data_IF_118879307915
#
_entry.id   IF_118879307915
#
_cell.length_a   1.000
_cell.length_b   1.000
_cell.length_c   1.000
_cell.angle_alpha   90.00
_cell.angle_beta   90.00
_cell.angle_gamma   90.00
#
_symmetry.space_group_name_H-M   'P 1'
#
loop_
_entity.id
_entity.type
_entity.pdbx_description
1 polymer ?
2 polymer ?
3 non-polymer ?
4 water ?
#
# COMPACT_ATOMS: atom_id res chain seq x y z
N UNK A 21 18.59 -10.59 -2.83
CA UNK A 21 19.04 -9.56 -3.75
C UNK A 21 18.28 -8.27 -3.52
N UNK A 22 18.58 -7.25 -4.33
CA UNK A 22 17.96 -5.95 -4.19
C UNK A 22 17.85 -5.30 -5.56
N UNK A 23 16.67 -4.70 -5.83
CA UNK A 23 16.42 -3.94 -7.05
C UNK A 23 15.81 -2.61 -6.66
N UNK A 24 16.42 -1.52 -7.12
CA UNK A 24 16.00 -0.17 -6.76
C UNK A 24 15.59 0.57 -8.02
N UNK A 25 14.34 1.01 -8.06
CA UNK A 25 13.81 1.78 -9.18
C UNK A 25 14.05 3.28 -8.95
N UNK A 26 14.06 4.01 -10.06
CA UNK A 26 14.21 5.46 -10.03
C UNK A 26 13.34 6.07 -11.12
N UNK A 27 13.08 7.37 -10.98
CA UNK A 27 12.21 8.05 -11.91
C UNK A 27 10.74 7.86 -11.57
N UNK A 28 9.91 8.34 -12.49
CA UNK A 28 8.47 8.31 -12.29
C UNK A 28 7.93 9.65 -11.84
N UNK A 29 6.74 9.59 -11.25
CA UNK A 29 6.09 10.78 -10.74
C UNK A 29 4.91 11.24 -11.56
N UNK A 30 4.70 12.56 -11.62
CA UNK A 30 3.57 13.14 -12.33
C UNK A 30 3.93 13.41 -13.79
N UNK A 31 3.12 12.88 -14.70
CA UNK A 31 3.30 13.09 -16.13
C UNK A 31 1.94 13.45 -16.73
N UNK A 32 1.91 14.52 -17.52
CA UNK A 32 0.69 14.92 -18.21
C UNK A 32 0.38 13.93 -19.32
N UNK A 33 -0.91 13.72 -19.62
CA UNK A 33 -1.29 12.73 -20.65
C UNK A 33 -0.62 13.05 -21.99
N UNK A 34 0.04 12.04 -22.56
CA UNK A 34 0.75 12.17 -23.80
C UNK A 34 2.25 12.35 -23.65
N UNK A 35 2.71 12.74 -22.46
CA UNK A 35 4.11 12.98 -22.24
C UNK A 35 4.93 11.71 -22.24
N UNK A 36 6.22 11.88 -21.93
CA UNK A 36 7.17 10.78 -21.88
C UNK A 36 7.86 10.77 -20.52
N UNK A 37 8.38 9.59 -20.17
CA UNK A 37 9.03 9.39 -18.87
C UNK A 37 9.94 8.18 -18.97
N UNK A 38 11.09 8.26 -18.30
CA UNK A 38 12.07 7.18 -18.28
C UNK A 38 12.16 6.59 -16.88
N UNK A 39 12.02 5.28 -16.78
CA UNK A 39 12.24 4.55 -15.53
C UNK A 39 13.58 3.84 -15.58
N UNK A 40 14.33 3.93 -14.50
CA UNK A 40 15.61 3.24 -14.37
C UNK A 40 15.59 2.36 -13.13
N UNK A 41 16.35 1.27 -13.18
CA UNK A 41 16.35 0.28 -12.11
C UNK A 41 17.75 -0.30 -11.95
N UNK A 42 18.41 0.03 -10.86
CA UNK A 42 19.72 -0.52 -10.53
C UNK A 42 19.52 -1.80 -9.73
N UNK A 43 20.35 -2.82 -10.02
CA UNK A 43 20.22 -4.13 -9.40
C UNK A 43 21.52 -4.51 -8.70
N UNK A 44 21.39 -5.33 -7.65
CA UNK A 44 22.53 -5.83 -6.90
C UNK A 44 22.11 -7.11 -6.18
N UNK A 45 23.10 -7.79 -5.59
CA UNK A 45 22.87 -9.04 -4.92
C UNK A 45 22.88 -10.26 -5.81
N UNK A 46 22.90 -10.08 -7.12
CA UNK A 46 23.02 -11.15 -8.09
C UNK A 46 23.79 -10.61 -9.28
N UNK A 47 23.99 -11.45 -10.28
CA UNK A 47 24.66 -11.02 -11.51
C UNK A 47 23.60 -10.54 -12.49
N UNK A 48 23.58 -9.22 -12.72
CA UNK A 48 22.55 -8.59 -13.55
C UNK A 48 22.53 -9.13 -14.98
N UNK A 49 23.64 -9.69 -15.46
CA UNK A 49 23.81 -10.05 -16.86
C UNK A 49 23.28 -11.44 -17.21
N UNK A 50 22.89 -12.24 -16.22
CA UNK A 50 22.47 -13.62 -16.47
C UNK A 50 20.99 -13.84 -16.16
N UNK A 51 20.19 -12.78 -16.11
CA UNK A 51 18.78 -12.88 -15.72
C UNK A 51 17.90 -12.14 -16.72
N UNK A 52 16.69 -12.66 -16.89
CA UNK A 52 15.65 -11.94 -17.61
C UNK A 52 15.09 -10.83 -16.73
N UNK A 53 15.05 -9.61 -17.25
CA UNK A 53 14.54 -8.46 -16.52
C UNK A 53 13.17 -8.09 -17.08
N UNK A 54 12.20 -7.90 -16.18
CA UNK A 54 10.83 -7.56 -16.56
C UNK A 54 10.37 -6.35 -15.79
N UNK A 55 9.48 -5.58 -16.41
CA UNK A 55 8.77 -4.49 -15.76
C UNK A 55 7.31 -4.93 -15.56
N UNK A 56 6.84 -4.86 -14.32
CA UNK A 56 5.47 -5.22 -13.97
C UNK A 56 4.83 -4.04 -13.28
N UNK A 57 3.55 -3.81 -13.54
CA UNK A 57 2.82 -2.72 -12.91
C UNK A 57 1.60 -3.26 -12.16
N UNK A 58 1.10 -2.43 -11.26
CA UNK A 58 -0.04 -2.79 -10.42
C UNK A 58 -0.93 -1.58 -10.24
N UNK A 59 -2.23 -1.79 -10.31
CA UNK A 59 -3.21 -0.72 -10.13
C UNK A 59 -4.53 -1.35 -9.72
N UNK A 60 -5.42 -0.58 -9.07
CA UNK A 60 -6.70 -1.15 -8.63
C UNK A 60 -7.57 -1.69 -9.75
N UNK A 61 -7.50 -1.10 -10.95
CA UNK A 61 -8.34 -1.57 -12.05
C UNK A 61 -7.72 -2.74 -12.81
N UNK A 62 -6.39 -2.79 -12.90
CA UNK A 62 -5.73 -3.84 -13.65
C UNK A 62 -5.32 -5.02 -12.79
N UNK A 63 -4.94 -4.79 -11.53
CA UNK A 63 -4.24 -5.80 -10.77
C UNK A 63 -2.78 -5.85 -11.20
N UNK A 64 -2.17 -7.03 -11.04
CA UNK A 64 -0.79 -7.24 -11.46
C UNK A 64 -0.74 -7.54 -12.95
N UNK A 65 -0.04 -6.71 -13.71
CA UNK A 65 0.02 -6.84 -15.16
C UNK A 65 1.47 -6.81 -15.63
N UNK A 66 1.90 -7.89 -16.28
CA UNK A 66 3.22 -7.90 -16.91
C UNK A 66 3.24 -6.93 -18.08
N UNK A 67 4.31 -6.14 -18.16
CA UNK A 67 4.43 -5.07 -19.15
C UNK A 67 5.48 -5.41 -20.21
N UNK A 68 6.72 -5.68 -19.80
CA UNK A 68 7.82 -5.81 -20.73
C UNK A 68 8.74 -6.95 -20.32
N UNK A 69 9.78 -7.15 -21.11
CA UNK A 69 10.75 -8.22 -20.91
C UNK A 69 11.97 -7.95 -21.76
N UNK A 70 13.15 -8.25 -21.21
CA UNK A 70 14.39 -8.20 -21.95
C UNK A 70 15.28 -9.34 -21.46
N UNK A 71 16.11 -9.86 -22.35
CA UNK A 71 16.92 -11.04 -22.11
C UNK A 71 18.40 -10.65 -22.12
N UNK A 72 19.27 -11.62 -22.40
CA UNK A 72 20.70 -11.46 -22.21
C UNK A 72 21.38 -11.03 -23.51
N UNK A 73 22.71 -10.92 -23.47
CA UNK A 73 23.47 -10.71 -24.68
C UNK A 73 23.44 -11.96 -25.56
N UNK A 74 23.37 -13.15 -24.95
CA UNK A 74 23.28 -14.41 -25.67
C UNK A 74 21.86 -14.74 -26.11
N UNK A 75 20.97 -13.73 -26.14
CA UNK A 75 19.60 -13.92 -26.59
C UNK A 75 19.18 -12.84 -27.59
N UNK A 76 20.15 -12.24 -28.30
CA UNK A 76 19.92 -11.17 -29.27
C UNK A 76 19.32 -9.92 -28.63
N UNK A 77 19.47 -9.76 -27.31
CA UNK A 77 18.76 -8.72 -26.57
C UNK A 77 17.27 -8.79 -26.84
N UNK A 78 16.73 -10.00 -26.84
CA UNK A 78 15.33 -10.21 -27.18
C UNK A 78 14.43 -9.43 -26.23
N UNK A 79 13.25 -9.05 -26.74
CA UNK A 79 12.32 -8.24 -25.99
C UNK A 79 10.90 -8.72 -26.25
N UNK A 80 10.05 -8.54 -25.25
CA UNK A 80 8.63 -8.82 -25.36
C UNK A 80 7.86 -7.71 -24.67
N UNK A 81 6.66 -7.44 -25.17
CA UNK A 81 5.81 -6.40 -24.61
C UNK A 81 4.39 -6.91 -24.47
N UNK A 82 3.66 -6.30 -23.54
CA UNK A 82 2.24 -6.57 -23.43
C UNK A 82 1.51 -5.92 -24.60
N UNK A 83 0.35 -6.48 -24.95
CA UNK A 83 -0.37 -6.02 -26.13
C UNK A 83 -0.83 -4.57 -26.00
N UNK A 84 -0.98 -4.05 -24.78
CA UNK A 84 -1.48 -2.69 -24.59
C UNK A 84 -0.39 -1.63 -24.60
N UNK A 85 0.85 -2.00 -24.29
CA UNK A 85 1.96 -1.04 -24.25
C UNK A 85 2.89 -1.17 -25.45
N UNK A 86 2.64 -2.13 -26.33
CA UNK A 86 3.48 -2.32 -27.50
C UNK A 86 3.43 -1.10 -28.41
N UNK A 87 4.59 -0.73 -28.94
CA UNK A 87 4.70 0.46 -29.77
C UNK A 87 4.86 1.76 -29.02
N UNK A 88 4.61 1.77 -27.71
CA UNK A 88 4.78 2.96 -26.90
C UNK A 88 5.89 2.85 -25.86
N UNK A 89 6.14 1.65 -25.33
CA UNK A 89 7.14 1.45 -24.29
C UNK A 89 8.35 0.71 -24.87
N UNK A 90 9.54 1.07 -24.38
CA UNK A 90 10.79 0.48 -24.83
C UNK A 90 11.59 0.04 -23.61
N UNK A 91 11.75 -1.26 -23.44
CA UNK A 91 12.56 -1.80 -22.35
C UNK A 91 14.01 -1.89 -22.83
N UNK A 92 14.94 -1.52 -21.95
CA UNK A 92 16.36 -1.50 -22.30
C UNK A 92 17.18 -1.85 -21.07
N UNK A 93 18.23 -2.64 -21.27
CA UNK A 93 19.14 -3.03 -20.21
C UNK A 93 20.51 -2.45 -20.46
N UNK A 94 21.35 -2.51 -19.42
CA UNK A 94 22.74 -2.06 -19.49
C UNK A 94 23.53 -2.92 -18.51
N UNK A 95 24.16 -3.98 -19.01
CA UNK A 95 24.87 -4.90 -18.15
C UNK A 95 26.08 -4.24 -17.48
N UNK A 96 26.64 -3.20 -18.10
CA UNK A 96 27.75 -2.48 -17.48
C UNK A 96 27.30 -1.78 -16.21
N UNK A 97 26.19 -1.05 -16.27
CA UNK A 97 25.66 -0.30 -15.14
C UNK A 97 24.67 -1.09 -14.32
N UNK A 98 24.41 -2.36 -14.69
CA UNK A 98 23.46 -3.22 -13.98
C UNK A 98 22.10 -2.53 -13.85
N UNK A 99 21.66 -1.88 -14.92
CA UNK A 99 20.47 -1.06 -14.90
C UNK A 99 19.53 -1.44 -16.03
N UNK A 100 18.24 -1.56 -15.71
CA UNK A 100 17.20 -1.69 -16.72
C UNK A 100 16.53 -0.33 -16.89
N UNK A 101 16.06 -0.08 -18.10
CA UNK A 101 15.36 1.17 -18.40
C UNK A 101 14.02 0.86 -19.05
N UNK A 102 13.12 1.82 -18.95
CA UNK A 102 11.79 1.70 -19.56
C UNK A 102 11.41 3.10 -20.05
N UNK A 103 11.79 3.40 -21.29
CA UNK A 103 11.37 4.64 -21.91
C UNK A 103 9.91 4.50 -22.32
N UNK A 104 9.05 5.30 -21.69
CA UNK A 104 7.61 5.23 -21.90
C UNK A 104 7.18 6.44 -22.72
N UNK A 105 6.83 6.20 -23.98
CA UNK A 105 6.43 7.25 -24.89
C UNK A 105 4.92 7.25 -25.05
N UNK A 106 4.36 8.46 -25.21
CA UNK A 106 2.93 8.65 -25.44
C UNK A 106 2.11 8.04 -24.30
N UNK A 107 2.42 8.48 -23.08
CA UNK A 107 1.75 7.96 -21.90
C UNK A 107 0.30 8.44 -21.85
N UNK A 108 -0.61 7.52 -21.56
CA UNK A 108 -2.01 7.84 -21.36
C UNK A 108 -2.41 7.50 -19.93
N UNK A 109 -3.57 8.01 -19.52
CA UNK A 109 -4.04 7.86 -18.15
C UNK A 109 -4.15 6.40 -17.73
N UNK A 110 -4.32 5.48 -18.68
CA UNK A 110 -4.42 4.07 -18.34
C UNK A 110 -3.11 3.50 -17.79
N UNK A 111 -1.99 4.16 -18.06
CA UNK A 111 -0.69 3.68 -17.62
C UNK A 111 -0.39 4.01 -16.17
N UNK A 112 -1.27 4.75 -15.50
CA UNK A 112 -1.03 5.11 -14.10
C UNK A 112 -1.00 3.87 -13.22
N UNK A 113 0.06 3.74 -12.42
CA UNK A 113 0.15 2.62 -11.52
C UNK A 113 1.51 2.58 -10.84
N UNK A 114 1.73 1.47 -10.14
CA UNK A 114 2.99 1.19 -9.44
C UNK A 114 3.78 0.24 -10.32
N UNK A 115 4.95 0.66 -10.77
CA UNK A 115 5.78 -0.13 -11.67
C UNK A 115 6.90 -0.81 -10.90
N UNK A 116 6.95 -2.14 -10.99
CA UNK A 116 7.94 -2.94 -10.30
C UNK A 116 9.00 -3.43 -11.28
N UNK A 117 10.24 -3.07 -11.03
CA UNK A 117 11.37 -3.68 -11.72
C UNK A 117 11.61 -5.07 -11.17
N UNK A 118 11.65 -6.07 -12.04
CA UNK A 118 11.78 -7.45 -11.61
C UNK A 118 12.88 -8.16 -12.39
N UNK A 119 13.38 -9.24 -11.78
CA UNK A 119 14.34 -10.12 -12.43
C UNK A 119 13.80 -11.54 -12.42
N UNK A 120 14.06 -12.26 -13.51
CA UNK A 120 13.40 -13.52 -13.68
C UNK A 120 11.91 -13.33 -13.89
N UNK A 121 11.17 -14.44 -13.77
CA UNK A 121 9.72 -14.45 -13.97
C UNK A 121 9.12 -15.33 -12.88
N UNK A 122 8.85 -14.74 -11.72
CA UNK A 122 9.35 -13.42 -11.35
C UNK A 122 10.09 -13.59 -10.03
N UNK A 123 11.38 -13.93 -10.14
CA UNK A 123 12.14 -14.36 -8.97
C UNK A 123 12.34 -13.22 -7.96
N UNK A 124 12.67 -12.04 -8.44
CA UNK A 124 13.07 -10.93 -7.59
C UNK A 124 12.30 -9.68 -7.95
N UNK A 125 11.86 -8.95 -6.94
CA UNK A 125 11.07 -7.74 -7.12
C UNK A 125 11.76 -6.56 -6.44
N UNK A 126 11.68 -5.40 -7.08
CA UNK A 126 12.11 -4.17 -6.45
C UNK A 126 11.01 -3.59 -5.59
N UNK A 127 11.30 -2.42 -5.02
CA UNK A 127 10.31 -1.78 -4.16
C UNK A 127 9.16 -1.20 -4.97
N UNK A 128 9.42 -0.73 -6.18
CA UNK A 128 8.38 -0.19 -7.04
C UNK A 128 8.28 1.32 -6.98
N UNK A 129 8.16 1.95 -8.14
CA UNK A 129 7.99 3.39 -8.24
C UNK A 129 6.58 3.70 -8.75
N UNK A 130 6.09 4.89 -8.39
CA UNK A 130 4.72 5.27 -8.69
C UNK A 130 4.70 6.25 -9.87
N UNK A 131 3.88 5.93 -10.88
CA UNK A 131 3.69 6.78 -12.04
C UNK A 131 2.23 7.21 -12.09
N UNK A 132 2.00 8.52 -12.13
CA UNK A 132 0.65 9.08 -12.22
C UNK A 132 0.56 9.87 -13.51
N UNK A 133 -0.33 9.45 -14.41
CA UNK A 133 -0.55 10.14 -15.68
C UNK A 133 -1.78 11.03 -15.49
N UNK A 134 -1.53 12.30 -15.20
CA UNK A 134 -2.57 13.31 -15.01
C UNK A 134 -1.99 14.66 -15.40
N UNK A 135 -2.87 15.58 -15.79
CA UNK A 135 -2.46 16.88 -16.29
C UNK A 135 -2.54 17.99 -15.23
N UNK A 136 -2.76 17.64 -13.97
CA UNK A 136 -2.66 18.64 -12.92
C UNK A 136 -1.18 18.90 -12.60
N UNK A 137 -0.94 19.84 -11.70
CA UNK A 137 0.42 20.24 -11.37
C UNK A 137 0.90 19.55 -10.09
N UNK A 138 2.22 19.45 -9.96
CA UNK A 138 2.80 18.92 -8.73
C UNK A 138 2.68 19.96 -7.61
N UNK A 139 2.20 19.52 -6.46
CA UNK A 139 1.98 20.39 -5.32
C UNK A 139 2.61 19.76 -4.08
N UNK A 140 3.41 20.50 -3.34
CA UNK A 140 4.01 19.95 -2.11
C UNK A 140 2.97 19.89 -1.00
N UNK A 141 3.16 19.02 -0.02
CA UNK A 141 2.15 18.83 1.02
C UNK A 141 2.19 19.89 2.11
N UNK A 142 1.05 20.06 2.75
CA UNK A 142 0.95 20.80 4.01
C UNK A 142 0.85 19.80 5.15
N UNK A 143 1.71 19.94 6.15
CA UNK A 143 1.78 19.03 7.28
C UNK A 143 1.27 19.77 8.51
N UNK A 144 0.20 19.25 9.11
CA UNK A 144 -0.42 19.88 10.27
C UNK A 144 -0.22 19.00 11.49
N UNK A 145 0.24 19.57 12.60
CA UNK A 145 0.43 18.77 13.81
C UNK A 145 -0.92 18.46 14.47
N UNK A 146 -1.03 17.24 14.98
CA UNK A 146 -2.23 16.77 15.69
C UNK A 146 -1.84 16.47 17.13
N UNK A 147 -2.06 17.43 18.01
CA UNK A 147 -1.80 17.26 19.44
C UNK A 147 -3.12 17.06 20.19
N UNK A 148 -3.09 16.36 21.32
CA UNK A 148 -4.31 16.22 22.12
C UNK A 148 -4.74 17.56 22.67
N UNK A 149 -6.05 17.83 22.56
CA UNK A 149 -6.61 19.10 23.00
C UNK A 149 -7.23 19.05 24.38
N UNK A 155 -4.89 8.46 30.40
CA UNK A 155 -4.44 7.18 29.87
C UNK A 155 -2.92 7.02 30.02
N UNK A 156 -2.46 5.77 30.08
CA UNK A 156 -1.03 5.53 30.17
C UNK A 156 -0.32 5.76 28.85
N UNK A 157 -1.04 5.69 27.74
CA UNK A 157 -0.51 5.99 26.42
C UNK A 157 -1.13 7.28 25.90
N UNK A 158 -0.36 8.03 25.12
CA UNK A 158 -0.86 9.21 24.43
C UNK A 158 -0.63 9.03 22.95
N UNK A 159 -1.63 9.43 22.15
CA UNK A 159 -1.59 9.27 20.71
C UNK A 159 -1.45 10.63 20.05
N UNK A 160 -0.46 10.77 19.19
CA UNK A 160 -0.20 11.99 18.44
C UNK A 160 -0.41 11.72 16.95
N UNK A 161 -0.44 12.78 16.16
CA UNK A 161 -0.74 12.61 14.75
C UNK A 161 -0.15 13.71 13.89
N UNK A 162 -0.18 13.44 12.58
CA UNK A 162 0.14 14.43 11.57
C UNK A 162 -0.86 14.30 10.44
N UNK A 163 -1.36 15.43 9.97
CA UNK A 163 -2.30 15.50 8.85
C UNK A 163 -1.59 16.11 7.65
N UNK A 164 -1.66 15.41 6.51
CA UNK A 164 -0.93 15.78 5.31
C UNK A 164 -1.95 16.04 4.21
N UNK A 165 -2.16 17.31 3.86
CA UNK A 165 -3.23 17.70 2.95
C UNK A 165 -2.69 18.50 1.77
N UNK A 166 -3.38 18.38 0.64
CA UNK A 166 -3.19 19.27 -0.49
C UNK A 166 -1.93 19.05 -1.30
N UNK A 167 -1.52 17.80 -1.49
CA UNK A 167 -0.35 17.50 -2.29
C UNK A 167 -0.73 16.65 -3.48
N UNK A 168 0.17 16.61 -4.46
CA UNK A 168 -0.05 15.84 -5.67
C UNK A 168 1.27 15.71 -6.40
N UNK A 169 1.59 14.52 -6.95
CA UNK A 169 0.80 13.30 -6.83
C UNK A 169 1.28 12.42 -5.69
N UNK A 170 0.97 11.13 -5.76
CA UNK A 170 1.44 10.15 -4.81
C UNK A 170 2.82 9.65 -5.20
N UNK A 171 3.61 9.12 -4.22
CA UNK A 171 3.28 8.97 -2.81
C UNK A 171 4.02 9.94 -1.88
N UNK A 172 3.59 10.00 -0.63
CA UNK A 172 4.40 10.57 0.44
C UNK A 172 4.67 9.48 1.45
N UNK A 173 5.84 9.54 2.07
CA UNK A 173 6.25 8.60 3.10
C UNK A 173 6.27 9.33 4.43
N UNK A 174 5.71 8.71 5.46
CA UNK A 174 5.69 9.27 6.81
C UNK A 174 6.58 8.42 7.69
N UNK A 175 7.45 9.08 8.45
CA UNK A 175 8.19 8.46 9.53
C UNK A 175 8.03 9.31 10.79
N UNK A 176 8.39 8.74 11.93
CA UNK A 176 8.32 9.44 13.20
C UNK A 176 9.70 9.40 13.86
N UNK A 177 10.17 10.56 14.30
CA UNK A 177 11.54 10.70 14.82
C UNK A 177 12.55 10.03 13.90
N UNK A 178 12.46 10.36 12.60
CA UNK A 178 13.38 9.86 11.59
C UNK A 178 13.40 8.34 11.52
N UNK A 179 12.28 7.70 11.86
CA UNK A 179 12.19 6.27 11.86
C UNK A 179 12.44 5.62 13.20
N UNK A 180 12.87 6.39 14.21
CA UNK A 180 13.16 5.81 15.51
C UNK A 180 11.91 5.27 16.19
N UNK A 181 10.75 5.86 15.92
CA UNK A 181 9.47 5.35 16.41
C UNK A 181 8.76 4.64 15.28
N UNK A 182 8.39 3.38 15.49
CA UNK A 182 7.74 2.61 14.44
C UNK A 182 6.77 1.59 15.02
N UNK A 183 6.98 1.19 16.27
CA UNK A 183 6.16 0.15 16.86
C UNK A 183 4.72 0.61 17.05
N UNK A 184 4.51 1.88 17.39
CA UNK A 184 3.18 2.36 17.66
C UNK A 184 2.64 3.31 16.61
N UNK A 185 3.05 3.12 15.36
CA UNK A 185 2.72 4.02 14.25
C UNK A 185 1.63 3.39 13.40
N UNK A 186 0.65 4.20 13.01
CA UNK A 186 -0.33 3.85 11.99
C UNK A 186 -0.32 4.93 10.92
N UNK A 187 -0.07 4.53 9.67
CA UNK A 187 -0.07 5.45 8.55
C UNK A 187 -1.17 5.05 7.59
N UNK A 188 -2.02 5.96 7.27
CA UNK A 188 -3.19 5.57 6.52
C UNK A 188 -3.05 5.94 5.05
N UNK A 189 -3.66 5.14 4.17
CA UNK A 189 -3.55 5.41 2.73
C UNK A 189 -4.16 6.76 2.38
N UNK A 190 -3.57 7.39 1.37
CA UNK A 190 -4.03 8.70 0.93
C UNK A 190 -5.29 8.57 0.09
N UNK A 191 -6.22 9.50 0.30
CA UNK A 191 -7.47 9.56 -0.46
C UNK A 191 -7.44 10.84 -1.30
N UNK A 192 -7.83 10.72 -2.56
CA UNK A 192 -7.85 11.85 -3.48
C UNK A 192 -9.23 12.51 -3.47
N UNK A 193 -9.24 13.83 -3.35
CA UNK A 193 -10.47 14.63 -3.33
C UNK A 193 -10.17 15.94 -4.06
N UNK A 194 -11.15 16.85 -4.09
CA UNK A 194 -10.95 18.16 -4.68
C UNK A 194 -9.84 18.94 -3.97
N UNK A 195 -9.47 18.54 -2.76
CA UNK A 195 -8.36 19.12 -2.02
C UNK A 195 -7.03 18.43 -2.35
N UNK A 196 -6.93 17.78 -3.50
CA UNK A 196 -5.79 16.91 -3.85
C UNK A 196 -5.74 15.78 -2.80
N UNK A 197 -4.55 15.22 -2.55
CA UNK A 197 -4.43 14.08 -1.68
C UNK A 197 -4.47 14.47 -0.21
N UNK A 198 -5.02 13.57 0.60
CA UNK A 198 -5.05 13.72 2.06
C UNK A 198 -4.72 12.38 2.69
N UNK A 199 -3.75 12.37 3.60
CA UNK A 199 -3.50 11.19 4.41
C UNK A 199 -3.15 11.64 5.82
N UNK A 200 -3.10 10.67 6.73
CA UNK A 200 -2.83 10.96 8.12
C UNK A 200 -1.95 9.85 8.68
N UNK A 201 -1.29 10.17 9.77
CA UNK A 201 -0.43 9.23 10.47
C UNK A 201 -0.57 9.48 11.96
N UNK A 202 -0.64 8.40 12.74
CA UNK A 202 -0.70 8.50 14.19
C UNK A 202 0.44 7.71 14.80
N UNK A 203 0.93 8.19 15.95
CA UNK A 203 1.91 7.49 16.75
C UNK A 203 1.44 7.49 18.19
N UNK A 204 1.66 6.38 18.89
CA UNK A 204 1.24 6.20 20.27
C UNK A 204 2.47 5.92 21.12
N UNK A 205 2.70 6.77 22.12
CA UNK A 205 3.85 6.60 23.02
C UNK A 205 3.35 6.69 24.46
N UNK A 206 4.15 6.20 25.41
CA UNK A 206 3.78 6.37 26.82
C UNK A 206 3.65 7.84 27.17
N UNK A 207 2.56 8.18 27.87
CA UNK A 207 2.23 9.58 28.11
C UNK A 207 3.25 10.28 29.00
N UNK A 208 3.99 9.54 29.82
CA UNK A 208 5.04 10.16 30.63
C UNK A 208 6.24 10.61 29.81
N UNK A 209 6.33 10.22 28.54
CA UNK A 209 7.47 10.57 27.70
C UNK A 209 7.18 11.69 26.71
N UNK A 210 5.96 12.22 26.70
CA UNK A 210 5.64 13.35 25.84
C UNK A 210 5.01 14.45 26.70
N UNK A 211 5.43 15.71 26.55
CA UNK A 211 6.39 16.18 25.55
C UNK A 211 7.84 16.27 26.01
N UNK A 212 8.19 15.57 27.10
CA UNK A 212 9.57 15.61 27.58
C UNK A 212 10.54 15.06 26.54
N UNK A 213 10.14 14.00 25.84
CA UNK A 213 10.96 13.41 24.79
C UNK A 213 10.24 13.66 23.47
N UNK A 214 10.82 14.52 22.63
CA UNK A 214 10.09 15.11 21.53
C UNK A 214 9.63 14.04 20.53
N UNK A 215 8.51 14.31 19.90
CA UNK A 215 7.92 13.46 18.88
C UNK A 215 7.74 14.29 17.63
N UNK A 216 8.29 13.82 16.51
CA UNK A 216 8.30 14.58 15.27
C UNK A 216 7.93 13.66 14.13
N UNK A 217 7.03 14.13 13.27
CA UNK A 217 6.68 13.37 12.07
C UNK A 217 7.44 13.94 10.88
N UNK A 218 7.96 13.06 10.04
CA UNK A 218 8.74 13.44 8.88
C UNK A 218 7.97 13.02 7.64
N UNK A 219 7.60 13.99 6.83
CA UNK A 219 6.80 13.78 5.63
C UNK A 219 7.67 14.07 4.42
N UNK A 220 7.94 13.06 3.61
CA UNK A 220 8.76 13.21 2.41
C UNK A 220 7.87 13.06 1.17
N UNK A 221 7.96 14.05 0.27
CA UNK A 221 7.19 14.04 -0.98
C UNK A 221 8.20 14.17 -2.12
N UNK A 222 8.70 13.05 -2.65
CA UNK A 222 9.78 13.13 -3.67
C UNK A 222 9.33 13.76 -4.98
N UNK A 223 8.04 13.71 -5.30
CA UNK A 223 7.58 14.31 -6.56
C UNK A 223 7.80 15.82 -6.58
N UNK A 224 7.74 16.48 -5.41
CA UNK A 224 7.94 17.91 -5.30
C UNK A 224 9.30 18.26 -4.69
N UNK A 225 10.19 17.28 -4.52
CA UNK A 225 11.53 17.49 -3.96
C UNK A 225 11.46 18.14 -2.57
N UNK A 226 10.43 17.79 -1.79
CA UNK A 226 10.13 18.46 -0.54
C UNK A 226 10.07 17.46 0.60
N UNK A 227 10.58 17.86 1.76
CA UNK A 227 10.41 17.10 2.99
C UNK A 227 10.07 18.07 4.10
N UNK A 228 9.11 17.68 4.95
CA UNK A 228 8.65 18.49 6.06
C UNK A 228 8.80 17.68 7.34
N UNK A 229 9.34 18.32 8.38
CA UNK A 229 9.45 17.71 9.69
C UNK A 229 8.64 18.55 10.67
N UNK A 230 7.67 17.92 11.33
CA UNK A 230 6.74 18.63 12.21
C UNK A 230 6.86 18.05 13.60
N UNK A 231 7.44 18.82 14.52
CA UNK A 231 7.52 18.41 15.91
C UNK A 231 6.19 18.68 16.60
N UNK A 232 5.59 17.64 17.16
CA UNK A 232 4.28 17.75 17.80
C UNK A 232 4.49 18.33 19.19
N UNK A 233 3.97 19.54 19.41
CA UNK A 233 4.12 20.24 20.69
C UNK A 233 2.75 20.33 21.36
N UNK A 234 2.67 20.54 22.67
CA UNK A 234 1.35 20.65 23.31
C UNK A 234 0.60 21.88 22.84
N UNK A 235 -0.72 21.79 22.91
CA UNK A 235 -1.59 22.93 22.61
C UNK A 235 -1.66 23.86 23.81
N UNK B 20 -4.04 -15.10 -24.35
CA UNK B 20 -3.74 -14.76 -22.96
C UNK B 20 -4.46 -15.72 -22.01
N UNK B 21 -3.70 -16.43 -21.19
CA UNK B 21 -4.27 -17.36 -20.22
C UNK B 21 -4.73 -16.60 -19.00
N UNK B 22 -5.92 -16.92 -18.52
CA UNK B 22 -6.55 -16.22 -17.41
C UNK B 22 -6.36 -17.03 -16.14
N UNK B 23 -5.71 -16.44 -15.14
CA UNK B 23 -5.55 -17.05 -13.83
C UNK B 23 -6.67 -16.55 -12.92
N UNK B 24 -7.39 -17.48 -12.31
CA UNK B 24 -8.50 -17.18 -11.42
C UNK B 24 -8.18 -17.71 -10.04
N UNK B 25 -8.14 -16.82 -9.05
CA UNK B 25 -7.87 -17.20 -7.67
C UNK B 25 -9.17 -17.16 -6.88
N UNK B 26 -9.40 -18.21 -6.09
CA UNK B 26 -10.60 -18.34 -5.28
C UNK B 26 -10.20 -18.74 -3.87
N UNK B 27 -10.76 -18.10 -2.83
CA UNK B 27 -11.70 -16.99 -2.99
C UNK B 27 -10.99 -15.65 -3.09
N UNK B 28 -11.75 -14.56 -3.14
CA UNK B 28 -11.13 -13.24 -3.12
C UNK B 28 -10.52 -12.94 -1.76
N UNK B 29 -11.15 -13.42 -0.69
CA UNK B 29 -10.66 -13.22 0.66
C UNK B 29 -10.91 -14.48 1.48
N UNK B 30 -10.05 -14.71 2.46
CA UNK B 30 -10.13 -15.91 3.29
C UNK B 30 -9.73 -15.61 4.73
N UNK B 31 -10.63 -15.79 5.70
CA UNK B 31 -10.26 -15.68 7.11
C UNK B 31 -9.75 -16.99 7.66
N UNK B 32 -8.77 -16.88 8.58
CA UNK B 32 -8.15 -18.07 9.15
C UNK B 32 -7.55 -17.69 10.50
N UNK B 33 -7.78 -18.55 11.49
CA UNK B 33 -7.19 -18.34 12.81
C UNK B 33 -5.73 -18.77 12.82
N UNK B 34 -4.99 -18.28 13.81
CA UNK B 34 -3.59 -18.64 13.95
C UNK B 34 -3.46 -20.08 14.46
N UNK B 35 -2.53 -20.82 13.88
CA UNK B 35 -2.31 -22.21 14.19
C UNK B 35 -3.00 -23.16 13.23
N UNK B 36 -4.13 -22.76 12.65
CA UNK B 36 -4.84 -23.59 11.69
C UNK B 36 -4.15 -23.53 10.33
N UNK B 37 -4.73 -24.22 9.36
CA UNK B 37 -4.21 -24.26 8.00
C UNK B 37 -5.12 -23.45 7.07
N UNK B 38 -4.60 -23.15 5.89
CA UNK B 38 -5.32 -22.37 4.90
C UNK B 38 -4.96 -22.88 3.52
N UNK B 39 -5.95 -22.91 2.62
CA UNK B 39 -5.75 -23.31 1.24
C UNK B 39 -6.32 -22.24 0.32
N UNK B 40 -5.62 -21.97 -0.77
CA UNK B 40 -6.03 -20.97 -1.75
C UNK B 40 -5.95 -21.60 -3.13
N UNK B 41 -7.04 -21.51 -3.89
CA UNK B 41 -7.11 -22.11 -5.21
C UNK B 41 -6.70 -21.10 -6.28
N UNK B 42 -5.99 -21.58 -7.29
CA UNK B 42 -5.62 -20.78 -8.46
C UNK B 42 -5.81 -21.66 -9.68
N UNK B 43 -6.71 -21.25 -10.58
CA UNK B 43 -7.01 -22.01 -11.77
C UNK B 43 -6.73 -21.18 -13.02
N UNK B 44 -6.38 -21.86 -14.11
CA UNK B 44 -6.01 -21.22 -15.36
C UNK B 44 -7.03 -21.57 -16.44
N UNK B 45 -6.95 -20.82 -17.55
CA UNK B 45 -7.83 -21.08 -18.68
C UNK B 45 -7.54 -22.44 -19.31
N UNK B 46 -6.26 -22.74 -19.53
CA UNK B 46 -5.83 -24.00 -20.12
C UNK B 46 -4.81 -24.66 -19.21
N UNK B 47 -4.51 -25.92 -19.51
CA UNK B 47 -3.40 -26.60 -18.85
C UNK B 47 -2.09 -25.93 -19.24
N UNK B 48 -1.32 -25.53 -18.23
CA UNK B 48 -0.04 -24.87 -18.45
C UNK B 48 1.14 -25.84 -18.37
N UNK B 49 0.87 -27.14 -18.43
CA UNK B 49 1.91 -28.15 -18.45
C UNK B 49 2.74 -27.97 -19.70
N UNK B 50 4.00 -27.56 -19.53
CA UNK B 50 4.92 -27.49 -20.66
C UNK B 50 5.11 -28.90 -21.22
N UNK B 51 5.72 -28.97 -22.41
CA UNK B 51 6.10 -30.27 -22.95
C UNK B 51 7.05 -30.98 -21.98
N UNK B 52 7.93 -30.21 -21.36
CA UNK B 52 8.87 -30.72 -20.37
C UNK B 52 8.35 -30.43 -18.97
N UNK B 53 8.53 -31.39 -18.07
CA UNK B 53 8.24 -31.24 -16.66
C UNK B 53 6.79 -30.87 -16.39
N UNK B 54 6.59 -30.17 -15.26
CA UNK B 54 5.25 -29.80 -14.83
C UNK B 54 4.89 -28.42 -15.33
N UNK B 55 4.47 -27.54 -14.41
CA UNK B 55 3.92 -26.25 -14.76
C UNK B 55 4.92 -25.14 -14.42
N UNK B 56 4.91 -24.08 -15.24
CA UNK B 56 5.58 -22.85 -14.84
C UNK B 56 4.67 -22.04 -13.93
N UNK B 57 4.20 -22.65 -12.84
CA UNK B 57 3.23 -22.05 -11.94
C UNK B 57 3.95 -21.50 -10.72
N UNK B 58 3.78 -20.21 -10.46
CA UNK B 58 4.48 -19.53 -9.38
C UNK B 58 3.48 -18.90 -8.42
N UNK B 59 3.80 -18.98 -7.13
CA UNK B 59 3.01 -18.35 -6.07
C UNK B 59 3.78 -17.19 -5.48
N UNK B 60 3.05 -16.14 -5.10
CA UNK B 60 3.65 -14.93 -4.56
C UNK B 60 2.87 -14.48 -3.33
N UNK B 61 3.58 -13.85 -2.40
CA UNK B 61 2.97 -13.22 -1.24
C UNK B 61 3.36 -11.74 -1.24
N UNK B 62 2.35 -10.87 -1.20
CA UNK B 62 2.57 -9.43 -1.11
C UNK B 62 2.02 -8.96 0.22
N UNK B 63 2.91 -8.81 1.20
CA UNK B 63 2.53 -8.22 2.47
C UNK B 63 2.11 -6.77 2.24
N UNK B 64 1.20 -6.25 3.07
CA UNK B 64 0.74 -4.87 2.87
C UNK B 64 1.89 -3.88 2.96
N UNK B 65 1.87 -2.90 2.04
CA UNK B 65 2.91 -1.90 1.98
C UNK B 65 4.21 -2.35 1.32
N UNK B 66 4.26 -3.56 0.79
CA UNK B 66 5.48 -4.10 0.19
C UNK B 66 5.18 -4.58 -1.23
N UNK B 67 6.23 -5.03 -1.90
CA UNK B 67 6.08 -5.59 -3.24
C UNK B 67 5.83 -7.09 -3.14
N UNK B 68 5.32 -7.71 -4.22
CA UNK B 68 5.18 -9.17 -4.20
C UNK B 68 6.51 -9.86 -4.04
N UNK B 69 6.48 -11.04 -3.42
CA UNK B 69 7.69 -11.84 -3.21
C UNK B 69 7.40 -13.29 -3.60
N UNK B 70 8.29 -13.86 -4.40
CA UNK B 70 8.12 -15.22 -4.89
C UNK B 70 8.21 -16.21 -3.74
N UNK B 71 7.13 -16.94 -3.49
CA UNK B 71 7.11 -17.98 -2.46
C UNK B 71 7.43 -19.35 -3.06
N UNK B 72 6.63 -19.77 -4.02
CA UNK B 72 6.75 -21.11 -4.61
C UNK B 72 6.85 -20.96 -6.12
N UNK B 73 7.72 -21.76 -6.73
CA UNK B 73 7.86 -21.81 -8.18
C UNK B 73 7.75 -23.26 -8.64
N UNK B 74 7.27 -23.43 -9.87
CA UNK B 74 7.05 -24.74 -10.48
C UNK B 74 6.21 -25.63 -9.56
N UNK B 75 5.04 -25.12 -9.22
CA UNK B 75 4.00 -25.84 -8.47
C UNK B 75 4.38 -26.07 -7.02
N UNK B 76 5.56 -26.65 -6.77
CA UNK B 76 5.89 -27.10 -5.41
C UNK B 76 7.25 -26.64 -4.89
N UNK B 77 8.15 -26.14 -5.72
CA UNK B 77 9.47 -25.78 -5.23
C UNK B 77 9.39 -24.50 -4.40
N UNK B 78 9.90 -24.57 -3.18
CA UNK B 78 9.91 -23.40 -2.29
C UNK B 78 11.14 -22.56 -2.57
N UNK B 79 10.94 -21.25 -2.66
CA UNK B 79 12.01 -20.33 -3.01
C UNK B 79 12.95 -20.13 -1.83
N UNK B 80 13.94 -19.26 -2.03
CA UNK B 80 14.95 -19.01 -1.01
C UNK B 80 14.33 -18.39 0.23
N UNK B 81 14.57 -19.02 1.38
CA UNK B 81 14.11 -18.48 2.64
C UNK B 81 12.62 -18.62 2.89
N UNK B 82 11.95 -19.53 2.20
CA UNK B 82 10.52 -19.76 2.41
C UNK B 82 10.36 -20.83 3.48
N UNK B 83 9.59 -20.58 4.53
CA UNK B 83 9.40 -21.59 5.58
C UNK B 83 8.75 -22.85 5.02
N UNK B 84 8.98 -23.96 5.73
CA UNK B 84 8.45 -25.25 5.29
C UNK B 84 6.94 -25.33 5.38
N UNK B 85 6.28 -24.37 6.04
CA UNK B 85 4.84 -24.44 6.17
C UNK B 85 4.11 -24.02 4.90
N UNK B 86 4.79 -23.34 3.98
CA UNK B 86 4.22 -23.04 2.67
C UNK B 86 4.44 -24.22 1.74
N UNK B 87 3.35 -24.79 1.24
CA UNK B 87 3.40 -25.89 0.28
C UNK B 87 2.46 -25.61 -0.88
N UNK B 88 2.83 -26.10 -2.06
CA UNK B 88 2.04 -25.90 -3.25
C UNK B 88 1.70 -27.18 -4.00
N UNK B 89 0.40 -27.45 -4.13
CA UNK B 89 -0.08 -28.66 -4.78
C UNK B 89 -0.83 -28.30 -6.06
N UNK B 90 -1.45 -29.30 -6.68
CA UNK B 90 -2.22 -29.12 -7.88
C UNK B 90 -1.49 -29.61 -9.13
N UNK B 91 -2.26 -29.79 -10.20
CA UNK B 91 -1.72 -30.27 -11.46
C UNK B 91 -2.64 -29.85 -12.60
N UNK B 92 -2.04 -29.47 -13.73
CA UNK B 92 -2.79 -29.15 -14.92
C UNK B 92 -3.39 -27.76 -14.93
N UNK B 93 -4.68 -27.67 -14.61
CA UNK B 93 -5.37 -26.38 -14.51
C UNK B 93 -5.60 -25.94 -13.08
N UNK B 94 -5.71 -26.86 -12.14
CA UNK B 94 -5.95 -26.54 -10.74
C UNK B 94 -4.64 -26.56 -9.95
N UNK B 95 -4.48 -25.59 -9.06
CA UNK B 95 -3.30 -25.49 -8.21
C UNK B 95 -3.72 -24.96 -6.85
N UNK B 96 -3.16 -25.55 -5.80
CA UNK B 96 -3.51 -25.21 -4.43
C UNK B 96 -2.27 -24.79 -3.66
N UNK B 97 -2.33 -23.62 -3.05
CA UNK B 97 -1.31 -23.18 -2.10
C UNK B 97 -1.82 -23.47 -0.70
N UNK B 98 -0.98 -24.08 0.13
CA UNK B 98 -1.36 -24.43 1.49
C UNK B 98 -0.40 -23.77 2.48
N UNK B 99 -0.92 -23.46 3.66
CA UNK B 99 -0.14 -22.88 4.75
C UNK B 99 -0.44 -23.70 6.00
N UNK B 100 0.57 -24.42 6.49
CA UNK B 100 0.42 -25.21 7.70
C UNK B 100 0.75 -24.35 8.92
N UNK B 101 -0.15 -24.34 9.89
CA UNK B 101 -0.02 -23.50 11.08
C UNK B 101 0.23 -22.03 10.70
N UNK B 102 -0.84 -21.32 10.35
CA UNK B 102 -0.72 -19.94 9.89
C UNK B 102 -0.11 -19.06 10.97
N UNK B 103 0.77 -18.16 10.56
CA UNK B 103 1.34 -17.16 11.45
C UNK B 103 0.83 -15.77 11.08
N UNK B 104 1.07 -14.82 11.98
CA UNK B 104 0.57 -13.46 11.78
C UNK B 104 1.28 -12.77 10.62
N UNK B 105 2.57 -13.01 10.46
CA UNK B 105 3.31 -12.44 9.35
C UNK B 105 2.91 -13.02 8.00
N UNK B 106 2.04 -14.03 7.98
CA UNK B 106 1.57 -14.61 6.73
C UNK B 106 0.46 -13.82 6.07
N UNK B 107 -0.13 -12.85 6.75
CA UNK B 107 -1.25 -12.10 6.17
C UNK B 107 -0.77 -11.23 5.02
N UNK B 108 -1.66 -10.98 4.09
CA UNK B 108 -1.36 -10.25 2.88
C UNK B 108 -2.16 -10.82 1.73
N UNK B 109 -1.81 -10.39 0.52
CA UNK B 109 -2.47 -10.85 -0.69
C UNK B 109 -1.56 -11.85 -1.39
N UNK B 110 -2.08 -13.05 -1.64
CA UNK B 110 -1.34 -14.10 -2.31
C UNK B 110 -1.73 -14.14 -3.79
N UNK B 111 -0.73 -14.11 -4.67
CA UNK B 111 -0.93 -14.13 -6.10
C UNK B 111 -0.41 -15.43 -6.70
N UNK B 112 -0.81 -15.67 -7.95
CA UNK B 112 -0.27 -16.77 -8.74
C UNK B 112 -0.03 -16.27 -10.16
N UNK B 113 1.13 -16.62 -10.71
CA UNK B 113 1.46 -16.28 -12.08
C UNK B 113 1.78 -17.55 -12.87
N UNK B 114 1.96 -17.38 -14.17
CA UNK B 114 2.24 -18.48 -15.08
C UNK B 114 3.20 -18.02 -16.15
N UNK B 115 4.15 -18.89 -16.51
CA UNK B 115 5.18 -18.55 -17.47
C UNK B 115 5.25 -19.52 -18.64
N UNK B 116 4.29 -20.45 -18.76
CA UNK B 116 4.28 -21.39 -19.87
C UNK B 116 3.88 -20.70 -21.17
N UNK B 117 2.59 -20.39 -21.30
CA UNK B 117 2.05 -19.79 -22.51
C UNK B 117 2.35 -18.30 -22.48
N UNK B 118 3.49 -17.92 -23.06
CA UNK B 118 3.96 -16.54 -22.99
C UNK B 118 4.57 -16.15 -24.33
N UNK B 119 4.45 -14.87 -24.71
CA UNK B 119 3.75 -13.80 -23.98
C UNK B 119 2.23 -13.94 -24.07
N UNK B 120 1.49 -13.37 -23.11
CA UNK B 120 2.05 -12.65 -21.97
C UNK B 120 2.11 -13.49 -20.70
N UNK B 121 2.85 -12.99 -19.72
CA UNK B 121 2.87 -13.58 -18.38
C UNK B 121 1.72 -12.98 -17.57
N UNK B 122 0.82 -13.82 -17.10
CA UNK B 122 -0.41 -13.37 -16.47
C UNK B 122 -0.45 -13.77 -15.00
N UNK B 123 -1.01 -12.89 -14.18
CA UNK B 123 -1.21 -13.13 -12.76
C UNK B 123 -2.69 -13.38 -12.47
N UNK B 124 -2.96 -13.80 -11.24
CA UNK B 124 -4.33 -13.93 -10.78
C UNK B 124 -4.82 -12.65 -10.12
N UNK B 125 -6.10 -12.65 -9.77
CA UNK B 125 -6.67 -11.49 -9.10
C UNK B 125 -6.09 -11.28 -7.72
N UNK B 126 -5.65 -12.35 -7.07
CA UNK B 126 -5.09 -12.27 -5.73
C UNK B 126 -6.11 -12.64 -4.67
N UNK B 127 -5.67 -13.38 -3.66
CA UNK B 127 -6.51 -13.75 -2.53
C UNK B 127 -5.94 -13.10 -1.28
N UNK B 128 -6.77 -12.35 -0.57
CA UNK B 128 -6.34 -11.69 0.66
C UNK B 128 -6.47 -12.65 1.84
N UNK B 129 -5.36 -12.88 2.53
CA UNK B 129 -5.35 -13.70 3.73
C UNK B 129 -5.58 -12.80 4.94
N UNK B 130 -6.68 -13.03 5.65
CA UNK B 130 -7.03 -12.26 6.84
C UNK B 130 -6.95 -13.13 8.07
N UNK B 131 -6.22 -12.67 9.09
CA UNK B 131 -6.11 -13.40 10.34
C UNK B 131 -7.36 -13.12 11.17
N UNK B 132 -8.09 -14.18 11.52
CA UNK B 132 -9.27 -14.08 12.38
C UNK B 132 -8.77 -14.08 13.83
N UNK B 133 -8.58 -12.89 14.37
CA UNK B 133 -8.15 -12.74 15.76
C UNK B 133 -9.35 -12.45 16.65
N UNK B 134 -9.09 -12.45 17.96
CA UNK B 134 -10.12 -12.13 18.92
C UNK B 134 -10.61 -10.70 18.74
N UNK B 135 -11.81 -10.43 19.24
CA UNK B 135 -12.38 -9.09 19.13
C UNK B 135 -11.51 -8.07 19.86
N UNK B 136 -11.38 -6.88 19.26
CA UNK B 136 -10.61 -5.80 19.83
C UNK B 136 -11.39 -4.51 19.63
N UNK B 137 -11.62 -3.78 20.71
CA UNK B 137 -12.35 -2.52 20.61
C UNK B 137 -11.41 -1.40 20.18
N UNK B 138 -11.89 -0.45 19.37
CA UNK B 138 -11.02 0.63 18.94
C UNK B 138 -10.60 1.54 20.08
N UNK B 139 -9.36 1.99 20.03
CA UNK B 139 -8.89 3.09 20.87
C UNK B 139 -9.07 4.38 20.08
N UNK B 140 -9.98 5.24 20.53
CA UNK B 140 -10.42 6.40 19.77
C UNK B 140 -9.76 7.65 20.31
N UNK B 141 -9.23 8.48 19.42
CA UNK B 141 -8.61 9.76 19.78
C UNK B 141 -9.09 10.83 18.82
N UNK B 142 -9.52 11.96 19.35
CA UNK B 142 -10.01 13.07 18.54
C UNK B 142 -9.02 14.23 18.64
N UNK B 143 -8.88 14.97 17.55
CA UNK B 143 -7.93 16.08 17.50
C UNK B 143 -8.56 17.31 16.83
N UNK B 144 -8.60 18.45 17.52
CA UNK B 144 -9.09 19.68 16.89
C UNK B 144 -8.14 20.16 15.81
N UNK B 145 -8.56 21.12 14.98
CA UNK B 145 -7.67 21.63 13.94
C UNK B 145 -6.46 22.34 14.51
N UNK B 146 -5.36 22.29 13.77
CA UNK B 146 -4.14 22.96 14.17
C UNK B 146 -4.20 24.45 13.81
N UNK B 147 -3.36 25.24 14.48
CA UNK B 147 -3.30 26.67 14.18
C UNK B 147 -2.77 26.95 12.79
N UNK B 148 -1.90 26.07 12.27
CA UNK B 148 -1.40 26.24 10.91
C UNK B 148 -2.52 26.15 9.90
N UNK B 149 -3.40 25.16 10.04
CA UNK B 149 -4.48 24.98 9.06
C UNK B 149 -5.49 26.11 9.16
N UNK B 150 -5.81 26.55 10.39
CA UNK B 150 -6.75 27.65 10.58
C UNK B 150 -6.26 28.91 9.88
N UNK B 151 -4.95 29.16 9.90
CA UNK B 151 -4.39 30.32 9.24
C UNK B 151 -4.69 30.31 7.75
N UNK B 152 -4.72 29.12 7.15
CA UNK B 152 -5.03 28.97 5.73
C UNK B 152 -6.51 28.88 5.44
N UNK B 153 -7.37 29.06 6.44
CA UNK B 153 -8.80 29.05 6.24
C UNK B 153 -9.47 27.70 6.32
N UNK B 154 -8.72 26.63 6.61
CA UNK B 154 -9.29 25.30 6.74
C UNK B 154 -9.43 24.89 8.19
N UNK B 155 -10.18 23.80 8.40
CA UNK B 155 -10.40 23.30 9.75
C UNK B 155 -10.79 21.83 9.65
N UNK B 156 -9.82 20.95 9.83
CA UNK B 156 -10.04 19.51 9.83
C UNK B 156 -9.99 18.99 11.26
N UNK B 157 -11.03 18.26 11.66
CA UNK B 157 -11.04 17.52 12.91
C UNK B 157 -10.74 16.07 12.59
N UNK B 158 -9.76 15.50 13.28
CA UNK B 158 -9.28 14.16 12.99
C UNK B 158 -9.64 13.23 14.14
N UNK B 159 -10.13 12.04 13.79
CA UNK B 159 -10.51 11.01 14.73
C UNK B 159 -9.77 9.73 14.34
N UNK B 160 -8.91 9.24 15.22
CA UNK B 160 -8.20 7.99 15.02
C UNK B 160 -8.94 6.86 15.74
N UNK B 161 -9.12 5.75 15.04
CA UNK B 161 -9.73 4.55 15.62
C UNK B 161 -8.74 3.40 15.42
N UNK B 162 -7.95 3.12 16.44
CA UNK B 162 -6.75 2.29 16.29
C UNK B 162 -6.92 0.94 16.97
N UNK B 163 -6.40 -0.10 16.29
CA UNK B 163 -6.21 -1.44 16.86
C UNK B 163 -7.55 -2.06 17.28
N UNK B 164 -8.37 -2.35 16.27
CA UNK B 164 -9.66 -2.99 16.48
C UNK B 164 -9.82 -4.17 15.54
N UNK B 165 -10.74 -5.07 15.90
CA UNK B 165 -11.09 -6.24 15.10
C UNK B 165 -12.47 -6.69 15.52
N UNK B 166 -13.35 -7.09 14.59
CA UNK B 166 -13.15 -7.13 13.14
C UNK B 166 -13.11 -5.77 12.46
N UNK B 167 -12.83 -5.78 11.15
CA UNK B 167 -12.69 -4.55 10.38
C UNK B 167 -13.99 -3.77 10.30
N UNK B 168 -15.13 -4.43 10.47
CA UNK B 168 -16.43 -3.78 10.33
C UNK B 168 -16.60 -2.75 11.44
N UNK B 169 -16.81 -1.49 11.05
CA UNK B 169 -16.94 -0.40 12.00
C UNK B 169 -17.65 0.75 11.32
N UNK B 170 -18.40 1.52 12.10
CA UNK B 170 -19.08 2.71 11.61
C UNK B 170 -18.63 3.91 12.43
N UNK B 171 -18.40 5.03 11.74
CA UNK B 171 -17.99 6.28 12.38
C UNK B 171 -19.04 7.33 12.07
N UNK B 172 -19.47 8.05 13.10
CA UNK B 172 -20.44 9.13 12.96
C UNK B 172 -19.82 10.41 13.50
N UNK B 173 -19.91 11.48 12.70
CA UNK B 173 -19.50 12.80 13.13
C UNK B 173 -20.73 13.61 13.48
N UNK B 174 -20.77 14.16 14.69
CA UNK B 174 -21.83 15.05 15.14
C UNK B 174 -21.26 16.42 15.47
N UNK B 175 -21.97 17.47 15.07
CA UNK B 175 -21.57 18.85 15.33
C UNK B 175 -22.69 19.51 16.11
N UNK B 176 -22.40 19.91 17.34
CA UNK B 176 -23.42 20.46 18.25
C UNK B 176 -24.63 19.55 18.35
N UNK B 177 -24.37 18.24 18.41
CA UNK B 177 -25.43 17.25 18.52
C UNK B 177 -26.13 16.93 17.22
N UNK B 178 -25.68 17.48 16.10
CA UNK B 178 -26.26 17.20 14.79
C UNK B 178 -25.24 16.46 13.92
N UNK B 179 -25.70 15.39 13.28
CA UNK B 179 -24.82 14.55 12.48
C UNK B 179 -24.47 15.21 11.16
N UNK B 180 -23.19 15.11 10.78
CA UNK B 180 -22.71 15.61 9.50
C UNK B 180 -22.07 14.47 8.72
N UNK B 181 -22.35 14.43 7.42
CA UNK B 181 -21.87 13.35 6.56
C UNK B 181 -20.96 13.80 5.42
N UNK B 182 -21.08 15.05 4.97
CA UNK B 182 -20.22 15.55 3.90
C UNK B 182 -19.06 16.34 4.48
N UNK B 183 -17.91 16.25 3.80
CA UNK B 183 -16.66 16.70 4.36
C UNK B 183 -15.93 15.67 5.18
N UNK B 184 -16.47 14.46 5.30
CA UNK B 184 -15.86 13.39 6.05
C UNK B 184 -15.01 12.55 5.12
N UNK B 185 -13.76 12.31 5.51
CA UNK B 185 -12.84 11.46 4.76
C UNK B 185 -12.41 10.30 5.65
N UNK B 186 -12.55 9.08 5.15
CA UNK B 186 -12.26 7.87 5.91
C UNK B 186 -11.15 7.08 5.22
N UNK B 187 -10.30 6.46 6.02
CA UNK B 187 -9.16 5.71 5.49
C UNK B 187 -8.81 4.60 6.47
N UNK B 188 -8.81 3.36 5.97
CA UNK B 188 -8.46 2.19 6.77
C UNK B 188 -7.04 1.73 6.42
N UNK B 189 -6.32 1.25 7.44
CA UNK B 189 -5.08 0.52 7.18
C UNK B 189 -5.40 -0.94 6.92
N UNK B 190 -4.44 -1.64 6.34
CA UNK B 190 -4.56 -3.08 6.24
C UNK B 190 -4.30 -3.70 7.61
N UNK B 191 -4.53 -5.00 7.71
CA UNK B 191 -4.29 -5.71 8.96
C UNK B 191 -2.81 -5.63 9.32
N UNK B 192 -2.52 -5.28 10.56
CA UNK B 192 -1.15 -5.19 11.06
C UNK B 192 -0.69 -6.56 11.53
N UNK B 193 0.43 -7.05 10.97
CA UNK B 193 0.91 -8.37 11.35
C UNK B 193 1.36 -8.44 12.80
N UNK B 194 1.67 -7.31 13.44
CA UNK B 194 2.19 -7.38 14.80
C UNK B 194 1.09 -7.72 15.81
N UNK B 195 -0.18 -7.42 15.50
CA UNK B 195 -1.27 -7.71 16.42
C UNK B 195 -2.57 -8.12 15.72
N UNK B 196 -2.56 -8.25 14.38
CA UNK B 196 -3.72 -8.72 13.61
C UNK B 196 -4.91 -7.78 13.70
N UNK B 197 -4.71 -6.53 14.09
CA UNK B 197 -5.80 -5.57 14.18
C UNK B 197 -5.80 -4.64 12.97
N UNK B 198 -6.91 -3.92 12.82
CA UNK B 198 -7.05 -2.85 11.86
C UNK B 198 -7.06 -1.50 12.57
N UNK B 199 -6.83 -0.45 11.79
CA UNK B 199 -6.97 0.91 12.29
C UNK B 199 -7.65 1.75 11.21
N UNK B 200 -8.27 2.84 11.65
CA UNK B 200 -9.04 3.69 10.75
C UNK B 200 -8.85 5.14 11.13
N UNK B 201 -8.77 6.00 10.11
CA UNK B 201 -8.70 7.44 10.30
C UNK B 201 -9.95 8.07 9.71
N UNK B 202 -10.60 8.93 10.49
CA UNK B 202 -11.79 9.65 10.05
C UNK B 202 -11.53 11.13 10.22
N UNK B 203 -11.67 11.88 9.13
CA UNK B 203 -11.34 13.30 9.12
C UNK B 203 -12.54 14.10 8.66
N UNK B 204 -13.04 14.98 9.52
CA UNK B 204 -14.12 15.90 9.18
C UNK B 204 -13.46 17.23 8.79
N UNK B 205 -13.51 17.57 7.52
CA UNK B 205 -12.87 18.77 7.00
C UNK B 205 -13.94 19.83 6.77
N UNK B 206 -13.75 20.99 7.40
CA UNK B 206 -14.65 22.12 7.26
C UNK B 206 -13.84 23.36 6.92
N UNK B 207 -14.53 24.38 6.42
CA UNK B 207 -13.90 25.69 6.33
C UNK B 207 -13.74 26.27 7.74
N UNK B 208 -12.74 27.13 7.90
CA UNK B 208 -12.58 27.84 9.17
C UNK B 208 -13.85 28.59 9.55
N UNK B 209 -14.54 29.13 8.54
CA UNK B 209 -15.73 29.95 8.81
C UNK B 209 -16.82 29.15 9.52
N UNK B 210 -17.14 27.97 8.99
CA UNK B 210 -18.17 27.14 9.63
C UNK B 210 -17.69 26.58 10.96
N UNK B 211 -16.41 26.24 11.08
CA UNK B 211 -15.89 25.61 12.28
C UNK B 211 -16.06 26.51 13.50
N UNK B 212 -15.86 27.81 13.33
CA UNK B 212 -15.95 28.75 14.45
C UNK B 212 -17.38 29.20 14.75
N UNK B 213 -18.36 28.63 14.07
CA UNK B 213 -19.76 28.86 14.40
C UNK B 213 -20.37 27.75 15.24
N UNK B 214 -19.57 26.75 15.60
CA UNK B 214 -20.02 25.62 16.41
C UNK B 214 -19.03 25.38 17.53
N UNK B 215 -19.48 24.66 18.55
CA UNK B 215 -18.67 24.41 19.74
C UNK B 215 -18.29 22.95 19.91
N UNK B 216 -19.25 22.03 19.83
CA UNK B 216 -19.02 20.63 20.17
C UNK B 216 -18.81 19.80 18.91
N UNK B 217 -17.73 19.02 18.90
CA UNK B 217 -17.42 18.15 17.79
C UNK B 217 -17.18 16.74 18.33
N UNK B 218 -17.83 15.75 17.73
CA UNK B 218 -17.86 14.41 18.30
C UNK B 218 -17.78 13.38 17.19
N UNK B 219 -16.84 12.44 17.32
CA UNK B 219 -16.85 11.24 16.51
C UNK B 219 -17.30 10.06 17.37
N UNK B 220 -18.20 9.24 16.82
CA UNK B 220 -18.74 8.09 17.51
C UNK B 220 -18.37 6.84 16.72
N UNK B 221 -17.89 5.83 17.41
CA UNK B 221 -17.52 4.55 16.82
C UNK B 221 -18.53 3.50 17.26
N UNK B 222 -19.17 2.85 16.30
CA UNK B 222 -20.05 1.72 16.56
C UNK B 222 -19.37 0.46 16.04
N UNK B 223 -19.06 -0.46 16.95
CA UNK B 223 -18.27 -1.63 16.64
C UNK B 223 -18.84 -2.84 17.39
N UNK B 224 -18.58 -4.02 16.83
CA UNK B 224 -19.10 -5.27 17.39
C UNK B 224 -18.78 -5.43 18.87
N UNK B 225 -17.66 -4.88 19.32
CA UNK B 225 -17.17 -5.07 20.67
C UNK B 225 -17.97 -4.34 21.74
N UNK B 226 -18.97 -3.54 21.37
CA UNK B 226 -19.67 -2.74 22.36
C UNK B 226 -21.08 -2.44 21.86
N UNK B 227 -22.06 -2.61 22.75
CA UNK B 227 -23.43 -2.22 22.43
C UNK B 227 -23.60 -0.71 22.41
N UNK B 228 -22.77 0.02 23.14
CA UNK B 228 -22.70 1.47 23.20
C UNK B 228 -21.62 1.99 22.27
N UNK B 229 -21.83 3.11 21.60
CA UNK B 229 -20.77 3.68 20.77
C UNK B 229 -19.64 4.22 21.63
N UNK B 230 -18.43 4.12 21.08
CA UNK B 230 -17.27 4.74 21.72
C UNK B 230 -17.22 6.20 21.27
N UNK B 231 -17.18 7.11 22.23
CA UNK B 231 -17.36 8.54 21.97
C UNK B 231 -16.13 9.28 22.49
N UNK B 232 -15.56 10.13 21.63
CA UNK B 232 -14.59 11.13 22.02
C UNK B 232 -15.09 12.47 21.52
N UNK B 233 -14.99 13.50 22.35
CA UNK B 233 -15.51 14.80 22.01
C UNK B 233 -14.59 15.89 22.53
N UNK B 234 -14.88 17.13 22.12
CA UNK B 234 -14.20 18.31 22.61
C UNK B 234 -15.03 19.53 22.24
N UNK B 235 -14.86 20.59 23.03
CA UNK B 235 -15.46 21.88 22.75
C UNK B 235 -14.39 22.86 22.29
N UNK B 236 -14.77 23.79 21.42
CA UNK B 236 -13.84 24.83 20.98
C UNK B 236 -13.40 25.71 22.14
N UNK B 237 -14.08 25.66 23.28
CA UNK B 237 -13.63 26.31 24.51
C UNK B 237 -12.67 25.35 25.21
N UNK B 238 -11.44 25.30 24.69
CA UNK B 238 -10.43 24.37 25.17
C UNK B 238 -10.00 24.70 26.60
X LIG C 1 -9.33 16.19 25.91
X LIG C 1 -9.84 16.89 24.64
X LIG C 1 -8.52 14.94 25.57
X LIG C 1 -10.47 15.82 26.83
X LIG C 1 -8.45 17.12 26.63
X LIG C 1 -10.88 16.15 24.05
X LIG C 1 -8.25 14.24 26.77
X LIG C 1 -10.74 16.88 27.73
X LIG D 1 4.15 2.83 -1.84
X LIG D 1 2.78 3.14 -2.45
X LIG D 1 5.19 2.67 -2.94
X LIG D 1 4.09 1.55 -1.00
X LIG D 1 4.55 3.95 -0.97
X LIG D 1 1.77 2.61 -1.62
X LIG D 1 5.20 1.33 -3.41
X LIG D 1 3.44 1.82 0.22
#
# INVERSE_FOLDING_TARGET
>A
MDLRLSCAFIIVLLKGVQSEVNLEESGGGLVQPGGSMKLSCVASGFTFSNYWMNWVRQSPEKGLEWVAQIRLKSDNYATHYAESVKGRFTISRDDSKSSVYLQMNNLRAEDTGIYYCTGGVFDYWGQGTTLTVSSSKTTPPSVYPLAPGSAAQTNSMVTLGCLVKGYFPEPVTVTWNSGALSSGVHTFPAVLQSDLYTLSSSVTVPSSTWPSQTVTCNVAHPASSTKVDKKIVPRD
>B
MKLPVRLLVLMFWIPASSSDVVMTQTPLSLPVSLGDQASISCRSSQSLVHSNGNTYLHWYLQKPGQSPKLLIYKVSNRFSGVPDRFSGSGSGTDFTLKISRVEAEDLGVYFCSQSTHVPPWTFGGGTKLEIKRADAAPTVSIFPPSSEQLTSGGASVVCFLNNFYPKDINVKWKIDGSERQNGVLNSWTDQDSKDSTYSMSSTLTLTKDEYERHNSYTCEATHKTSTSPIVKSFNRNEC
>C hetero
1 TRS C C1 C2 C3 N O1 O2 O3
>D hetero
1 TRS C C1 C2 C3 N O1 O2 O3
#
